data_IF_992638036901
#
_entry.id   IF_992638036901
#
_cell.length_a   1.000
_cell.length_b   1.000
_cell.length_c   1.000
_cell.angle_alpha   90.00
_cell.angle_beta   90.00
_cell.angle_gamma   90.00
#
_symmetry.space_group_name_H-M   'P 1'
#
loop_
_entity.id
_entity.type
_entity.pdbx_description
1 polymer ?
#
# COMPACT_ATOMS: atom_id res chain seq x y z
N UNK A 1 62.17 -14.19 -39.02
CA UNK A 1 60.79 -14.70 -39.21
C UNK A 1 60.35 -15.00 -37.62
N UNK A 2 59.80 -14.60 -36.47
CA UNK A 2 58.66 -13.78 -36.24
C UNK A 2 57.64 -14.66 -35.80
N UNK A 3 56.94 -14.37 -34.88
CA UNK A 3 55.70 -14.41 -33.81
C UNK A 3 55.79 -15.96 -33.36
N UNK A 4 56.18 -16.13 -32.40
CA UNK A 4 55.17 -15.72 -31.15
C UNK A 4 53.90 -15.85 -30.97
N UNK A 5 52.98 -16.88 -30.40
CA UNK A 5 52.03 -17.45 -29.79
C UNK A 5 51.73 -18.33 -28.99
N UNK A 6 52.05 -17.64 -27.58
CA UNK A 6 51.60 -18.39 -26.01
C UNK A 6 50.35 -18.00 -25.90
N UNK A 7 49.86 -19.17 -26.33
CA UNK A 7 47.93 -19.18 -25.51
C UNK A 7 47.78 -19.21 -24.20
N UNK A 8 47.73 -17.76 -23.96
CA UNK A 8 46.74 -17.70 -22.43
C UNK A 8 45.63 -17.85 -22.42
N UNK A 9 44.88 -19.09 -21.65
CA UNK A 9 43.42 -18.93 -21.87
C UNK A 9 43.31 -18.20 -20.26
N UNK A 10 43.06 -17.37 -20.30
CA UNK A 10 41.78 -16.56 -19.52
C UNK A 10 40.55 -16.84 -18.67
N UNK A 11 40.70 -17.38 -17.61
CA UNK A 11 39.29 -18.40 -17.50
C UNK A 11 38.38 -17.24 -16.31
N UNK A 12 38.12 -16.34 -16.80
CA UNK A 12 37.13 -15.43 -16.17
C UNK A 12 36.27 -15.95 -15.42
N UNK A 13 36.45 -15.97 -14.48
CA UNK A 13 35.25 -16.63 -13.11
C UNK A 13 34.17 -15.15 -13.28
N UNK A 14 32.97 -15.74 -13.48
CA UNK A 14 32.03 -14.75 -13.27
C UNK A 14 31.77 -15.15 -12.24
N UNK A 15 32.07 -14.27 -11.00
CA UNK A 15 31.71 -14.08 -9.63
C UNK A 15 30.12 -13.35 -9.38
N UNK A 16 28.95 -14.36 -9.37
CA UNK A 16 27.92 -13.48 -10.16
C UNK A 16 27.95 -13.44 -8.13
N UNK A 17 28.28 -12.36 -7.81
CA UNK A 17 27.79 -11.51 -6.53
C UNK A 17 26.32 -11.46 -6.11
N UNK A 18 25.45 -12.64 -5.67
CA UNK A 18 24.18 -12.23 -5.34
C UNK A 18 24.34 -10.89 -3.98
N UNK A 19 23.87 -9.93 -4.86
CA UNK A 19 23.75 -8.75 -3.78
C UNK A 19 22.41 -8.93 -3.09
N UNK A 20 22.33 -9.62 -2.10
CA UNK A 20 21.33 -9.80 -1.32
C UNK A 20 20.51 -8.56 -1.00
N UNK A 21 19.27 -8.25 -1.75
CA UNK A 21 19.07 -6.86 -1.60
C UNK A 21 18.63 -6.51 -0.29
N UNK A 22 18.70 -5.25 0.28
CA UNK A 22 18.54 -5.92 1.92
C UNK A 22 16.54 -5.45 2.05
N UNK A 23 16.75 -6.80 3.01
CA UNK A 23 15.32 -7.01 3.59
C UNK A 23 14.53 -5.95 3.85
N UNK A 24 14.40 -5.47 3.07
CA UNK A 24 13.41 -3.97 4.18
C UNK A 24 12.04 -4.94 4.60
N UNK A 25 12.20 -4.57 5.95
CA UNK A 25 11.31 -4.94 7.00
C UNK A 25 9.70 -4.82 6.52
N UNK A 26 9.36 -5.30 5.74
CA UNK A 26 7.82 -5.07 5.20
C UNK A 26 6.87 -5.82 6.31
N UNK A 27 6.61 -4.79 7.66
CA UNK A 27 5.75 -5.45 8.49
C UNK A 27 6.30 -5.24 9.86
N UNK A 28 7.37 -3.93 9.97
CA UNK A 28 7.19 -3.29 11.24
C UNK A 28 6.25 -2.17 11.31
N UNK A 29 5.28 -3.34 12.07
CA UNK A 29 4.16 -2.61 12.59
C UNK A 29 4.38 -1.31 13.74
N UNK A 30 4.81 0.26 12.72
CA UNK A 30 5.05 1.11 13.43
C UNK A 30 4.26 1.51 14.57
N UNK A 31 4.32 1.11 15.56
CA UNK A 31 3.05 1.42 17.28
C UNK A 31 2.80 2.85 17.03
N UNK A 32 2.84 3.57 16.48
CA UNK A 32 2.10 4.94 16.39
C UNK A 32 1.29 4.93 15.14
N UNK A 33 1.12 4.19 13.57
CA UNK A 33 0.47 4.44 12.99
C UNK A 33 -1.13 4.12 12.76
N UNK A 34 -2.02 4.66 13.40
CA UNK A 34 -3.49 3.64 14.26
C UNK A 34 -4.57 3.52 12.76
N UNK A 35 -4.43 4.09 11.29
CA UNK A 35 -4.61 4.11 10.01
C UNK A 35 -3.38 3.56 8.94
N UNK A 36 -3.63 2.53 8.62
CA UNK A 36 -2.61 2.15 7.34
C UNK A 36 -3.46 1.31 6.12
N UNK A 37 -3.00 1.79 4.72
CA UNK A 37 -3.44 1.08 3.77
C UNK A 37 -2.81 0.07 2.89
N UNK A 38 -3.07 -0.99 2.92
CA UNK A 38 -2.39 -2.03 1.72
C UNK A 38 -3.35 -2.16 0.71
N UNK A 39 -2.90 -2.05 -0.75
CA UNK A 39 -3.32 -2.14 -2.71
C UNK A 39 -2.79 -2.59 -2.51
N UNK A 40 -3.20 -4.11 -3.26
CA UNK A 40 -2.32 -5.51 -4.63
C UNK A 40 -3.54 -5.15 -5.72
N UNK A 41 -2.81 -5.83 -6.45
CA UNK A 41 -3.17 -5.84 -8.14
C UNK A 41 -3.31 -7.18 -8.48
N UNK A 42 -4.42 -7.57 -8.49
CA UNK A 42 -4.75 -9.40 -8.70
C UNK A 42 -4.28 -9.27 -10.05
N UNK A 43 -4.26 -8.37 -11.17
CA UNK A 43 -4.18 -8.62 -12.50
C UNK A 43 -2.28 -9.27 -12.69
N UNK A 44 -1.61 -8.42 -12.25
CA UNK A 44 -0.22 -8.13 -12.18
C UNK A 44 0.28 -8.97 -10.97
N UNK A 45 -0.49 -9.58 -10.19
CA UNK A 45 0.46 -10.45 -9.18
C UNK A 45 1.10 -9.27 -8.15
N UNK A 46 1.49 -8.04 -8.19
CA UNK A 46 2.20 -7.02 -7.14
C UNK A 46 1.02 -6.22 -6.44
N UNK A 47 1.74 -5.23 -5.80
CA UNK A 47 1.59 -4.10 -4.94
C UNK A 47 1.14 -3.36 -5.85
N UNK A 48 -0.34 -2.42 -5.64
CA UNK A 48 -0.81 -1.35 -6.53
C UNK A 48 -0.47 0.13 -6.08
N UNK A 49 0.89 0.48 -7.09
CA UNK A 49 1.93 1.64 -6.30
C UNK A 49 1.00 2.60 -6.99
N UNK A 50 1.17 3.75 -6.23
CA UNK A 50 0.57 5.27 -6.58
C UNK A 50 -0.98 5.37 -6.85
N UNK A 51 -1.73 4.57 -6.12
CA UNK A 51 -2.96 4.90 -5.84
C UNK A 51 -3.26 6.15 -4.91
N UNK A 52 -4.27 6.81 -5.39
CA UNK A 52 -4.47 7.39 -4.76
C UNK A 52 -5.68 7.47 -3.72
N UNK A 53 -5.49 7.94 -2.63
CA UNK A 53 -6.55 7.66 -1.63
C UNK A 53 -6.91 9.05 -0.82
N UNK A 54 -8.34 8.60 0.10
CA UNK A 54 -8.72 9.82 0.37
C UNK A 54 -9.46 9.87 1.66
N UNK A 55 -9.44 10.05 2.87
CA UNK A 55 -10.08 9.95 4.20
C UNK A 55 -10.63 10.78 4.42
N UNK A 56 -12.22 10.17 4.83
CA UNK A 56 -12.87 11.07 4.91
C UNK A 56 -13.37 10.64 6.70
N UNK A 57 -14.14 11.70 7.61
CA UNK A 57 -14.50 11.32 8.91
C UNK A 57 -15.84 12.03 8.90
N UNK A 58 -17.30 11.19 9.04
CA UNK A 58 -18.41 11.46 8.89
C UNK A 58 -18.41 12.52 10.09
N UNK A 59 -19.30 13.50 9.79
CA UNK A 59 -19.85 14.71 10.54
C UNK A 59 -20.81 14.40 11.54
N UNK A 60 -21.44 15.12 13.03
CA UNK A 60 -22.73 15.06 13.54
C UNK A 60 -23.61 15.52 12.63
N UNK A 61 -23.91 16.26 11.31
CA UNK A 61 -25.33 16.23 10.30
C UNK A 61 -25.07 15.50 9.51
N UNK A 62 -24.30 14.37 9.44
CA UNK A 62 -24.25 13.25 8.36
C UNK A 62 -23.33 13.39 7.32
N UNK A 63 -22.81 14.76 7.38
CA UNK A 63 -21.97 14.69 5.81
C UNK A 63 -20.69 13.99 6.33
N UNK A 64 -19.71 13.78 4.91
CA UNK A 64 -18.70 13.61 5.17
C UNK A 64 -17.76 14.69 4.98
N UNK A 65 -16.68 14.67 6.10
CA UNK A 65 -15.74 15.89 6.39
C UNK A 65 -14.10 15.16 5.39
N UNK A 66 -12.93 16.43 4.63
CA UNK A 66 -11.83 15.39 4.15
C UNK A 66 -11.30 15.26 6.03
N UNK A 67 -10.50 14.25 6.22
CA UNK A 67 -9.37 13.61 6.93
C UNK A 67 -8.66 13.90 6.71
N UNK A 68 -7.60 13.04 5.95
CA UNK A 68 -6.68 12.65 5.15
C UNK A 68 -6.84 12.19 3.91
N UNK A 69 -5.19 12.53 2.98
CA UNK A 69 -5.36 11.94 1.86
C UNK A 69 -3.58 11.41 1.21
N UNK A 70 -3.41 10.68 0.72
CA UNK A 70 -2.12 10.07 0.49
C UNK A 70 -1.93 9.36 -1.10
N UNK A 71 -0.96 8.65 -1.30
CA UNK A 71 -0.82 7.54 -2.49
C UNK A 71 -0.13 6.64 -1.81
N UNK A 72 -0.38 5.40 -2.36
CA UNK A 72 0.53 4.20 -2.18
C UNK A 72 1.41 4.08 -2.84
N UNK A 73 2.68 3.96 -1.58
CA UNK A 73 4.31 3.63 -2.49
C UNK A 73 4.26 2.64 -3.26
N UNK A 74 5.68 2.34 -3.87
CA UNK A 74 5.98 1.42 -4.44
C UNK A 74 5.43 -0.15 -3.84
N UNK A 75 5.41 -0.11 -2.32
CA UNK A 75 4.94 -1.46 -1.67
C UNK A 75 3.55 -1.54 -1.95
N UNK A 76 3.04 -0.45 -2.53
CA UNK A 76 1.15 -0.74 -2.52
C UNK A 76 0.97 -0.10 -1.10
N UNK A 77 1.52 0.48 0.16
CA UNK A 77 1.53 1.15 1.23
C UNK A 77 0.80 2.79 1.49
N UNK A 78 0.52 2.97 2.13
CA UNK A 78 0.40 4.33 3.09
C UNK A 78 0.32 4.16 4.23
N UNK A 79 1.98 4.81 4.98
CA UNK A 79 1.74 4.66 5.92
C UNK A 79 1.25 5.83 7.34
N UNK A 80 1.05 6.22 7.97
CA UNK A 80 0.47 7.37 9.04
C UNK A 80 -0.17 7.91 8.41
N UNK A 81 -1.37 7.62 8.03
CA UNK A 81 -2.41 8.46 7.24
C UNK A 81 -3.17 9.64 7.98
N UNK A 82 -2.62 9.17 9.93
CA UNK A 82 -3.00 9.89 11.28
C UNK A 82 -2.51 9.86 11.84
N UNK A 83 -2.01 10.32 13.16
CA UNK A 83 -1.57 10.31 14.58
C UNK A 83 -2.83 9.62 14.96
N UNK A 84 -2.52 9.11 16.09
CA UNK A 84 -3.61 8.48 17.27
C UNK A 84 -4.66 9.78 18.18
N UNK A 85 -3.86 10.74 18.30
CA UNK A 85 -4.50 12.03 18.94
C UNK A 85 -5.85 12.54 17.56
N UNK A 86 -5.56 12.50 16.60
CA UNK A 86 -6.57 12.92 15.32
C UNK A 86 -7.48 11.89 14.88
N UNK A 87 -7.11 10.38 15.64
CA UNK A 87 -7.83 9.29 14.75
C UNK A 87 -8.71 9.17 16.03
N UNK A 88 -9.73 9.62 16.10
CA UNK A 88 -10.37 9.53 17.62
C UNK A 88 -11.80 8.88 17.15
N UNK A 89 -12.87 8.12 18.29
CA UNK A 89 -14.05 7.76 17.89
C UNK A 89 -15.18 8.06 16.75
N UNK A 90 -15.48 7.33 16.08
CA UNK A 90 -16.38 8.39 15.03
C UNK A 90 -16.32 7.16 13.86
N UNK A 91 -16.81 7.82 12.72
CA UNK A 91 -17.36 6.86 11.47
C UNK A 91 -16.41 7.42 10.38
N UNK A 92 -15.57 6.71 9.75
CA UNK A 92 -14.32 7.04 8.78
C UNK A 92 -14.90 6.63 7.28
N UNK A 93 -14.36 6.44 6.24
CA UNK A 93 -14.76 6.49 5.00
C UNK A 93 -13.02 6.49 4.30
N UNK A 94 -12.55 5.23 4.07
CA UNK A 94 -11.19 5.34 2.90
C UNK A 94 -11.78 5.17 1.49
N UNK A 95 -11.50 5.88 0.76
CA UNK A 95 -12.00 6.14 -0.98
C UNK A 95 -10.40 5.80 -1.58
N UNK A 96 -10.22 4.82 -2.72
CA UNK A 96 -9.27 4.53 -3.29
C UNK A 96 -9.34 4.32 -4.83
N UNK A 97 -8.98 6.03 -5.35
CA UNK A 97 -9.16 6.13 -6.83
C UNK A 97 -8.84 4.84 -8.00
N UNK A 98 -9.54 3.91 -8.11
CA UNK A 98 -9.19 2.68 -8.44
C UNK A 98 -9.51 3.34 -9.82
N UNK A 99 -10.27 3.84 -10.13
CA UNK A 99 -10.30 4.09 -11.89
C UNK A 99 -9.31 4.94 -12.47
N UNK A 100 -8.62 5.89 -11.75
CA UNK A 100 -7.51 6.61 -12.27
C UNK A 100 -6.45 5.59 -12.43
N UNK A 101 -6.18 4.28 -11.66
CA UNK A 101 -5.40 3.84 -11.51
C UNK A 101 -5.17 3.02 -12.45
N UNK A 102 -5.99 2.23 -12.92
CA UNK A 102 -7.10 1.39 -14.06
C UNK A 102 -6.23 1.75 -15.21
N UNK A 103 -7.48 3.39 -15.37
CA UNK A 103 -7.22 4.12 -16.78
C UNK A 103 -5.29 4.24 -16.55
N UNK A 104 -4.64 4.31 -16.02
CA UNK A 104 -3.11 4.74 -16.30
C UNK A 104 -2.50 3.89 -16.52
N UNK A 105 -2.96 2.46 -16.66
CA UNK A 105 -2.14 1.32 -17.17
C UNK A 105 -2.92 1.13 -18.24
N UNK A 106 -4.15 1.52 -18.75
CA UNK A 106 -4.75 1.34 -20.37
C UNK A 106 -5.54 0.70 -20.13
N UNK A 107 -6.08 0.24 -19.05
CA UNK A 107 -7.59 -0.72 -18.72
C UNK A 107 -8.71 -0.17 -18.47
N UNK A 108 -9.67 -0.23 -18.84
CA UNK A 108 -10.57 -0.16 -18.63
C UNK A 108 -11.24 -0.68 -17.41
N UNK A 109 -11.56 0.20 -15.92
CA UNK A 109 -12.43 -0.13 -14.96
C UNK A 109 -13.82 -0.22 -15.03
N UNK A 110 -14.81 -1.01 -13.50
CA UNK A 110 -15.83 -0.74 -13.79
C UNK A 110 -16.13 0.40 -12.60
N UNK A 111 -15.53 0.07 -11.72
CA UNK A 111 -15.56 1.09 -10.76
C UNK A 111 -15.00 2.05 -10.91
N UNK A 112 -15.61 3.45 -10.39
CA UNK A 112 -15.52 4.73 -10.46
C UNK A 112 -14.11 5.11 -9.20
N UNK A 113 -14.50 4.36 -7.74
CA UNK A 113 -13.76 4.32 -6.70
C UNK A 113 -14.31 2.86 -6.02
N UNK A 114 -13.37 2.10 -5.41
CA UNK A 114 -13.71 1.75 -3.77
C UNK A 114 -13.48 2.41 -2.86
N UNK A 115 -14.19 1.72 -2.08
CA UNK A 115 -14.69 2.64 -0.35
C UNK A 115 -14.79 1.29 0.29
N UNK A 116 -14.20 1.86 1.57
CA UNK A 116 -14.57 1.04 2.50
C UNK A 116 -15.06 2.34 3.90
N UNK A 117 -16.26 1.96 4.69
CA UNK A 117 -16.73 2.76 5.77
C UNK A 117 -16.64 1.73 7.19
N UNK A 118 -16.35 2.48 7.89
CA UNK A 118 -16.34 1.56 9.42
C UNK A 118 -16.45 2.57 10.26
N UNK A 119 -16.59 1.93 11.52
CA UNK A 119 -16.77 3.03 12.94
C UNK A 119 -15.41 2.66 13.02
N UNK A 120 -14.77 3.27 13.97
CA UNK A 120 -13.15 3.31 14.73
C UNK A 120 -13.31 3.70 15.81
N UNK A 121 -12.49 3.09 16.92
CA UNK A 121 -12.23 3.38 18.17
C UNK A 121 -13.53 3.29 19.21
N UNK A 122 -14.63 2.44 18.83
CA UNK A 122 -15.68 3.07 19.56
C UNK A 122 -15.51 1.83 20.98
N UNK A 123 -14.30 1.40 21.69
CA UNK A 123 -13.89 0.70 22.26
C UNK A 123 -12.48 0.93 23.10
N UNK A 124 -12.01 1.97 22.60
CA UNK A 124 -11.15 2.58 22.82
C UNK A 124 -9.87 2.44 20.89
N UNK A 125 -8.40 2.87 21.71
CA UNK A 125 -7.41 3.41 20.11
C UNK A 125 -7.18 1.92 19.50
N UNK A 126 -7.02 1.66 19.03
CA UNK A 126 -6.94 0.27 17.70
C UNK A 126 -5.98 0.85 16.67
N UNK A 127 -5.13 -0.15 16.46
CA UNK A 127 -4.59 0.04 14.63
C UNK A 127 -5.80 -0.85 14.07
N UNK A 128 -5.41 0.31 12.81
CA UNK A 128 -6.25 -0.38 11.34
C UNK A 128 -5.65 -1.02 10.54
N UNK A 129 -5.03 -1.75 9.99
CA UNK A 129 -4.67 -1.87 8.43
C UNK A 129 -6.30 -2.62 7.25
N UNK A 130 -6.45 -1.44 6.64
CA UNK A 130 -7.51 -1.66 5.54
C UNK A 130 -6.72 -1.57 3.80
N UNK A 131 -6.58 -3.25 3.86
CA UNK A 131 -6.44 -3.92 2.60
C UNK A 131 -7.00 -4.11 1.85
N UNK A 132 -7.13 -3.21 0.73
CA UNK A 132 -7.58 -3.70 -0.84
C UNK A 132 -7.06 -5.17 -1.70
N UNK A 133 -7.83 -5.43 -2.43
CA UNK A 133 -7.06 -6.54 -3.57
C UNK A 133 -8.18 -6.18 -4.76
N UNK A 134 -7.79 -5.62 -5.97
CA UNK A 134 -7.75 -4.68 -7.08
C UNK A 134 -8.13 -5.51 -8.72
N UNK A 135 -8.93 -5.82 -9.23
CA UNK A 135 -9.36 -6.03 -10.47
C UNK A 135 -10.22 -5.08 -11.37
N UNK A 136 -9.99 -4.97 -12.80
CA UNK A 136 -10.69 -4.18 -13.46
C UNK A 136 -12.23 -3.86 -13.43
N UNK A 137 -12.63 -5.38 -12.76
CA UNK A 137 -14.23 -5.50 -12.84
C UNK A 137 -14.60 -5.92 -11.50
N UNK A 138 -13.55 -6.24 -10.41
CA UNK A 138 -14.12 -6.50 -9.14
C UNK A 138 -12.75 -5.52 -8.05
N UNK A 139 -13.42 -5.67 -6.88
CA UNK A 139 -12.31 -5.31 -5.56
C UNK A 139 -12.85 -5.71 -4.13
N UNK A 140 -11.83 -6.61 -3.92
CA UNK A 140 -12.18 -7.41 -2.47
C UNK A 140 -11.10 -6.43 -1.38
N UNK A 141 -12.28 -6.12 -0.33
CA UNK A 141 -11.50 -5.43 1.10
C UNK A 141 -11.67 -6.44 2.34
N UNK A 142 -10.35 -6.11 3.15
CA UNK A 142 -10.40 -6.36 4.32
C UNK A 142 -10.06 -5.44 5.27
N UNK A 143 -10.17 -5.74 6.56
CA UNK A 143 -9.72 -4.88 7.60
C UNK A 143 -9.21 -6.14 8.70
N UNK A 144 -7.84 -5.61 8.96
CA UNK A 144 -7.02 -6.06 10.34
C UNK A 144 -6.84 -5.11 11.25
N UNK A 145 -7.80 -5.50 12.41
CA UNK A 145 -7.46 -4.96 13.85
C UNK A 145 -6.65 -5.20 14.71
N UNK A 146 -6.19 -4.53 15.14
CA UNK A 146 -5.03 -4.88 16.72
C UNK A 146 -4.95 -4.10 17.30
N UNK A 147 -5.27 -4.56 18.47
CA UNK A 147 -5.37 -3.44 19.92
C UNK A 147 -3.34 -2.54 19.97
N UNK A 148 -3.32 -1.53 20.21
CA UNK A 148 -1.85 -0.95 20.36
C UNK A 148 -0.95 -2.05 21.22
N UNK A 149 0.30 -2.36 20.47
CA UNK A 149 1.35 -2.84 21.18
C UNK A 149 2.24 -1.76 22.53
N UNK A 150 1.71 -2.52 23.69
CA UNK A 150 2.49 -1.69 24.89
C UNK A 150 3.63 -1.46 24.55
#
# INVERSE_FOLDING_TARGET
MAFHSVLFVFLAGLVFFSEAAPLVSHGSVDSKCPLMVKVLDAVRGSPAANVAVKVFKKAADGSWQDFATGKTTEYGEIHELTTEEQFVEGIYRVEFDTSSYWKGLGLSPFHEYADVVFTANDSGHRHYTIAALLSPFSYSTTAVVSDPQE
#
